data_IF_751434774998
#
_entry.id   IF_751434774998
#
_cell.length_a   1.000
_cell.length_b   1.000
_cell.length_c   1.000
_cell.angle_alpha   90.00
_cell.angle_beta   90.00
_cell.angle_gamma   90.00
#
_symmetry.space_group_name_H-M   'P 1'
#
loop_
_entity.id
_entity.type
_entity.pdbx_description
1 polymer ?
#
# COMPACT_ATOMS: atom_id res chain seq x y z
N UNK A 1 22.27 -14.53 5.62
CA UNK A 1 21.69 -13.76 4.68
C UNK A 1 22.71 -12.88 4.04
N UNK A 2 22.43 -12.33 2.74
CA UNK A 2 23.80 -11.11 2.44
C UNK A 2 23.25 -9.70 2.89
N UNK A 3 24.30 -8.71 2.87
CA UNK A 3 23.82 -7.91 3.11
C UNK A 3 23.66 -6.86 1.56
N UNK A 4 22.76 -5.80 1.73
CA UNK A 4 22.38 -5.20 0.94
C UNK A 4 23.90 -4.61 -0.16
N UNK A 5 24.68 -4.42 0.06
CA UNK A 5 26.08 -4.03 -0.83
C UNK A 5 26.51 -5.43 -1.21
N UNK A 6 26.42 -6.49 -0.72
CA UNK A 6 26.89 -7.96 -1.35
C UNK A 6 26.08 -8.77 -2.28
N UNK A 7 24.37 -7.92 -2.11
CA UNK A 7 23.62 -8.42 -3.10
C UNK A 7 23.71 -7.31 -4.51
N UNK A 8 24.25 -5.96 -4.18
CA UNK A 8 24.08 -5.11 -5.42
C UNK A 8 25.22 -5.63 -5.91
N UNK A 9 26.75 -5.81 -5.56
CA UNK A 9 27.86 -6.54 -5.82
C UNK A 9 27.37 -7.64 -7.12
N UNK A 10 26.83 -8.78 -6.31
CA UNK A 10 26.73 -10.22 -6.73
C UNK A 10 25.59 -9.37 -8.19
N UNK A 11 24.67 -8.95 -7.95
CA UNK A 11 23.54 -7.91 -9.00
C UNK A 11 24.25 -8.16 -10.53
N UNK A 12 25.54 -7.16 -10.15
CA UNK A 12 26.27 -6.68 -11.33
C UNK A 12 26.13 -7.44 -12.63
N UNK A 13 26.15 -9.04 -12.28
CA UNK A 13 25.98 -9.63 -13.70
C UNK A 13 24.81 -9.55 -14.56
N UNK A 14 23.73 -8.86 -13.97
CA UNK A 14 22.48 -8.50 -14.68
C UNK A 14 22.26 -7.34 -14.90
N UNK A 15 21.92 -7.00 -16.26
CA UNK A 15 21.59 -5.79 -16.91
C UNK A 15 20.63 -4.80 -16.19
N UNK A 16 20.09 -5.81 -15.50
CA UNK A 16 18.85 -4.74 -14.60
C UNK A 16 18.22 -5.48 -13.15
N UNK A 17 17.76 -4.30 -12.64
CA UNK A 17 17.29 -4.74 -11.03
C UNK A 17 16.29 -3.88 -10.55
N UNK A 18 15.69 -5.11 -10.33
CA UNK A 18 14.39 -4.03 -10.10
C UNK A 18 13.91 -4.80 -8.33
N UNK A 19 13.33 -4.36 -7.77
CA UNK A 19 13.07 -4.03 -6.01
C UNK A 19 11.79 -3.85 -5.90
N UNK A 20 11.24 -5.35 -5.22
CA UNK A 20 9.94 -5.10 -4.76
C UNK A 20 9.72 -5.28 -3.03
N UNK A 21 9.07 -3.68 -2.46
CA UNK A 21 9.01 -3.11 -1.10
C UNK A 21 7.80 -3.73 -0.76
N UNK A 22 7.52 -4.78 -0.07
CA UNK A 22 7.01 -5.18 1.39
C UNK A 22 6.92 -4.32 2.58
N UNK A 23 6.20 -4.50 3.38
CA UNK A 23 6.24 -4.04 4.65
C UNK A 23 7.31 -3.60 5.85
N UNK A 24 8.65 -4.57 5.53
CA UNK A 24 9.77 -4.29 5.91
C UNK A 24 10.47 -2.72 5.71
N UNK A 25 9.96 -2.42 4.34
CA UNK A 25 10.39 -1.05 3.89
C UNK A 25 9.73 -0.04 5.32
N UNK A 26 8.25 0.09 5.45
CA UNK A 26 7.91 1.07 5.95
C UNK A 26 8.02 0.77 7.77
N UNK A 27 8.03 -0.47 8.24
CA UNK A 27 9.09 -1.01 9.59
C UNK A 27 10.12 0.30 9.50
N UNK A 28 11.41 -0.26 8.55
CA UNK A 28 12.68 0.26 8.44
C UNK A 28 12.35 1.94 8.72
N UNK A 29 11.52 2.59 8.82
CA UNK A 29 11.04 4.01 8.70
C UNK A 29 10.73 4.33 9.84
N UNK A 30 9.56 3.89 10.25
CA UNK A 30 8.91 3.79 11.68
C UNK A 30 8.43 2.34 12.10
N UNK A 31 9.26 1.88 13.30
CA UNK A 31 8.86 0.64 13.24
C UNK A 31 7.60 0.55 14.64
N UNK A 32 7.40 1.84 14.87
CA UNK A 32 6.64 1.89 15.91
C UNK A 32 5.23 2.09 15.49
N UNK A 33 5.37 2.37 14.16
CA UNK A 33 3.53 2.26 13.10
C UNK A 33 3.37 1.02 12.83
N UNK A 34 4.57 0.23 12.07
CA UNK A 34 4.51 -0.12 10.72
C UNK A 34 4.46 -1.72 11.21
N UNK A 35 5.16 -2.15 12.59
CA UNK A 35 5.07 -3.58 12.85
C UNK A 35 4.08 -3.88 12.65
N UNK A 36 3.82 -5.28 12.62
CA UNK A 36 2.41 -5.80 12.39
C UNK A 36 1.56 -6.22 14.05
N UNK A 37 2.38 -6.17 15.19
CA UNK A 37 1.76 -5.84 16.40
C UNK A 37 1.18 -4.85 16.88
N UNK A 38 1.73 -3.73 16.58
CA UNK A 38 1.23 -2.24 16.35
C UNK A 38 0.54 -2.19 15.72
N UNK A 39 0.02 -1.98 14.49
CA UNK A 39 -1.01 -2.43 13.77
C UNK A 39 -2.42 -2.94 14.16
N UNK A 40 -1.98 -3.86 14.68
CA UNK A 40 -2.90 -5.32 15.22
C UNK A 40 -3.87 -4.24 16.44
N UNK A 41 -2.42 -4.34 17.67
CA UNK A 41 -2.61 -3.13 18.28
C UNK A 41 -4.27 -2.01 18.32
N UNK A 42 -3.37 -0.89 17.38
CA UNK A 42 -4.40 -0.07 16.55
C UNK A 42 -5.58 -0.28 16.01
N UNK A 43 -5.82 -1.33 15.62
CA UNK A 43 -7.19 -1.86 14.57
C UNK A 43 -8.25 -2.12 15.86
N UNK A 44 -9.30 -0.90 14.97
CA UNK A 44 -10.70 -1.20 15.60
C UNK A 44 -11.70 -2.07 14.81
N UNK A 45 -11.85 -3.81 15.20
CA UNK A 45 -12.46 -4.84 14.76
C UNK A 45 -13.64 -4.24 15.06
N UNK A 46 -14.36 -3.59 15.34
CA UNK A 46 -15.61 -3.30 15.27
C UNK A 46 -16.57 -3.09 14.42
N UNK A 47 -17.18 -4.17 14.10
CA UNK A 47 -18.01 -4.25 13.31
C UNK A 47 -17.82 -5.61 12.06
N UNK A 48 -16.61 -5.95 12.61
CA UNK A 48 -16.06 -7.15 12.40
C UNK A 48 -17.07 -8.42 13.07
N UNK A 49 -17.21 -9.71 12.30
CA UNK A 49 -17.90 -10.82 12.88
C UNK A 49 -16.34 -11.14 13.93
N UNK A 50 -16.75 -12.05 15.61
CA UNK A 50 -16.09 -12.56 16.04
C UNK A 50 -15.11 -13.19 15.19
N UNK A 51 -15.35 -14.37 14.64
CA UNK A 51 -14.73 -14.98 14.03
C UNK A 51 -13.31 -14.57 12.89
N UNK A 52 -14.04 -13.34 12.37
CA UNK A 52 -12.66 -12.47 11.81
C UNK A 52 -11.55 -12.22 12.81
N UNK A 53 -11.56 -12.14 14.50
CA UNK A 53 -10.40 -11.61 15.19
C UNK A 53 -10.02 -13.39 15.62
N UNK A 54 -10.85 -14.69 15.72
CA UNK A 54 -10.32 -15.53 16.19
C UNK A 54 -9.11 -16.21 14.98
N UNK A 55 -9.48 -15.63 13.84
CA UNK A 55 -8.84 -16.37 12.62
C UNK A 55 -7.14 -16.10 13.18
N UNK A 56 -6.58 -14.76 13.63
CA UNK A 56 -5.87 -14.28 14.17
C UNK A 56 -4.89 -15.39 14.98
N UNK A 57 -5.48 -15.58 16.18
CA UNK A 57 -5.43 -16.56 16.99
C UNK A 57 -5.04 -18.26 16.76
N UNK A 58 -6.05 -18.57 15.70
CA UNK A 58 -6.27 -20.22 14.78
C UNK A 58 -4.65 -19.84 14.02
N UNK A 59 -4.03 -18.88 13.61
CA UNK A 59 -2.97 -19.02 12.44
C UNK A 59 -1.88 -18.91 13.12
N UNK A 60 -2.10 -18.30 15.05
CA UNK A 60 -0.85 -18.03 15.78
C UNK A 60 -0.05 -16.81 15.01
N UNK A 61 -0.75 -15.77 14.34
CA UNK A 61 -0.11 -14.75 13.73
C UNK A 61 -0.77 -12.96 13.98
N UNK A 62 -0.40 -12.00 13.38
CA UNK A 62 -0.57 -10.42 14.00
C UNK A 62 -0.50 -9.96 12.06
N UNK A 63 -0.05 -10.58 10.95
CA UNK A 63 -0.30 -10.39 9.84
C UNK A 63 -1.56 -10.59 9.64
N UNK A 64 -2.22 -9.24 9.23
CA UNK A 64 -3.10 -9.00 8.29
C UNK A 64 -3.69 -9.61 7.04
N UNK A 65 -2.41 -9.57 5.91
CA UNK A 65 -2.63 -9.99 4.83
C UNK A 65 -2.38 -11.63 5.05
N UNK A 66 -1.56 -12.32 5.79
CA UNK A 66 -1.75 -13.45 6.19
C UNK A 66 -3.25 -13.81 6.06
N UNK A 67 -4.03 -13.60 7.47
CA UNK A 67 -5.42 -13.78 7.37
C UNK A 67 -6.11 -13.56 6.51
N UNK A 68 -5.83 -12.29 5.73
CA UNK A 68 -7.01 -12.41 4.62
C UNK A 68 -6.45 -13.17 3.52
N UNK A 69 -5.78 -13.34 2.99
CA UNK A 69 -4.90 -14.48 2.20
C UNK A 69 -6.24 -15.55 2.44
N UNK A 70 -5.94 -16.28 3.73
CA UNK A 70 -6.55 -17.68 3.88
C UNK A 70 -7.89 -17.62 4.27
N UNK A 71 -8.61 -16.47 4.75
CA UNK A 71 -9.98 -16.66 4.61
C UNK A 71 -10.51 -16.34 2.85
N UNK A 72 -9.70 -15.42 2.24
CA UNK A 72 -10.18 -15.63 0.69
C UNK A 72 -9.95 -17.05 -0.03
N UNK A 73 -8.66 -17.80 0.00
CA UNK A 73 -8.12 -19.48 -0.12
C UNK A 73 -9.43 -19.99 0.64
N UNK A 74 -9.43 -20.28 1.57
CA UNK A 74 -10.52 -20.92 2.50
C UNK A 74 -11.91 -20.95 1.75
N UNK A 75 -12.77 -19.80 1.23
CA UNK A 75 -13.71 -19.65 1.01
C UNK A 75 -13.69 -20.07 -0.44
N UNK A 76 -12.75 -20.56 -1.57
CA UNK A 76 -12.31 -20.63 -2.99
C UNK A 76 -12.12 -22.34 -2.79
N UNK A 77 -11.69 -22.25 -1.76
CA UNK A 77 -11.77 -24.27 -1.39
C UNK A 77 -13.02 -24.96 -1.08
N UNK A 78 -13.41 -23.96 -0.25
CA UNK A 78 -15.04 -24.78 0.22
C UNK A 78 -16.36 -24.20 -0.69
N UNK A 79 -15.81 -23.65 -1.62
CA UNK A 79 -16.88 -23.24 -2.77
C UNK A 79 -16.84 -24.78 -3.73
N UNK A 80 -15.48 -25.16 -3.63
CA UNK A 80 -15.70 -26.70 -4.37
C UNK A 80 -16.78 -27.78 -3.46
N UNK A 81 -16.64 -28.23 -2.27
CA UNK A 81 -16.99 -28.98 -1.48
C UNK A 81 -18.85 -28.37 -1.03
N UNK A 82 -19.68 -30.00 -1.58
CA UNK A 82 -21.20 -30.14 -1.61
C UNK A 82 -21.30 -30.03 -0.19
N UNK A 83 -22.37 -29.22 0.25
CA UNK A 83 -23.00 -29.22 1.46
C UNK A 83 -22.59 -28.19 2.77
N UNK A 84 -21.89 -27.11 1.75
CA UNK A 84 -21.40 -26.09 2.32
C UNK A 84 -22.75 -24.70 2.21
N UNK A 85 -22.28 -23.93 3.45
CA UNK A 85 -23.88 -23.24 3.61
C UNK A 85 -22.97 -21.64 2.55
N UNK A 86 -23.88 -21.09 1.84
CA UNK A 86 -23.78 -19.79 1.21
C UNK A 86 -22.87 -19.10 2.12
N UNK A 87 -24.20 -18.56 3.20
CA UNK A 87 -23.69 -17.76 4.10
C UNK A 87 -22.67 -17.64 4.98
N UNK A 88 -21.50 -19.16 4.81
CA UNK A 88 -20.41 -19.41 5.51
C UNK A 88 -19.40 -18.48 4.62
N UNK A 89 -19.39 -18.87 3.40
CA UNK A 89 -18.82 -18.50 2.44
C UNK A 89 -18.64 -16.87 2.06
N UNK A 90 -19.80 -16.04 2.36
CA UNK A 90 -19.83 -15.02 2.13
C UNK A 90 -18.99 -14.40 3.06
N UNK A 91 -19.76 -14.59 4.48
CA UNK A 91 -18.73 -14.71 5.73
C UNK A 91 -17.52 -14.30 5.82
N UNK A 92 -16.64 -15.59 4.84
CA UNK A 92 -15.19 -15.50 4.88
C UNK A 92 -14.97 -14.50 4.01
N UNK A 93 -15.66 -13.91 3.05
CA UNK A 93 -15.22 -12.83 2.09
C UNK A 93 -15.51 -11.33 3.15
N UNK A 94 -16.76 -11.39 3.37
CA UNK A 94 -16.67 -10.47 3.96
C UNK A 94 -15.65 -9.79 5.67
N UNK A 95 -15.48 -10.81 6.13
CA UNK A 95 -14.34 -11.34 6.98
C UNK A 95 -12.82 -10.41 6.17
N UNK A 96 -13.18 -11.28 5.27
CA UNK A 96 -11.69 -10.94 4.47
C UNK A 96 -11.61 -9.23 4.39
N UNK A 97 -12.51 -9.05 3.52
CA UNK A 97 -12.75 -7.54 2.66
C UNK A 97 -12.54 -6.58 4.38
N UNK A 98 -13.36 -7.11 5.16
CA UNK A 98 -13.37 -6.05 6.25
C UNK A 98 -12.27 -5.80 7.05
N UNK A 99 -11.16 -7.11 6.66
CA UNK A 99 -10.20 -7.24 7.66
C UNK A 99 -9.22 -6.06 6.79
N UNK A 100 -9.54 -5.95 5.33
CA UNK A 100 -8.88 -4.87 4.37
C UNK A 100 -8.46 -3.44 5.28
N UNK A 101 -9.99 -3.56 5.04
CA UNK A 101 -10.86 -2.29 5.41
C UNK A 101 -9.79 -1.38 6.53
N UNK A 102 -10.09 -2.13 8.03
CA UNK A 102 -9.43 -2.13 9.20
C UNK A 102 -7.92 -2.19 9.37
N UNK A 103 -7.24 -2.55 8.52
CA UNK A 103 -6.01 -2.19 8.05
C UNK A 103 -5.63 -1.41 7.52
N UNK A 104 -6.14 -1.14 5.87
CA UNK A 104 -6.20 0.55 5.49
C UNK A 104 -6.31 1.22 6.68
N UNK A 105 -7.31 1.45 7.37
CA UNK A 105 -7.64 2.68 8.36
C UNK A 105 -6.55 2.33 9.81
N UNK A 106 -6.28 1.25 9.75
CA UNK A 106 -5.26 1.60 10.84
C UNK A 106 -4.13 1.49 10.45
N UNK A 107 -3.01 1.60 9.15
CA UNK A 107 -2.26 2.63 8.66
C UNK A 107 -2.61 3.97 8.65
N UNK A 108 -3.29 4.41 7.95
CA UNK A 108 -3.85 5.80 7.65
C UNK A 108 -4.26 6.89 8.97
N UNK A 109 -4.48 6.37 10.15
CA UNK A 109 -4.59 6.98 11.88
C UNK A 109 -3.28 6.84 12.64
N UNK A 110 -2.17 5.92 11.63
CA UNK A 110 -1.07 6.10 12.32
C UNK A 110 -0.06 6.70 11.82
N UNK A 111 -0.37 6.72 10.07
CA UNK A 111 0.83 7.24 9.72
C UNK A 111 1.29 8.52 9.89
N UNK A 112 2.41 8.95 9.88
CA UNK A 112 2.85 10.13 9.73
C UNK A 112 2.26 11.32 9.42
N UNK A 113 1.80 12.70 10.25
CA UNK A 113 1.09 13.52 9.60
C UNK A 113 1.67 14.43 8.51
N UNK A 114 2.67 14.70 8.40
CA UNK A 114 3.22 15.77 7.57
C UNK A 114 4.61 14.85 6.95
N UNK A 115 5.43 14.81 6.03
CA UNK A 115 6.31 14.72 5.47
C UNK A 115 7.23 15.16 6.49
N UNK A 116 7.70 16.26 7.16
CA UNK A 116 8.35 16.94 7.77
C UNK A 116 9.02 16.23 8.95
N UNK A 117 7.92 15.09 9.25
CA UNK A 117 8.29 14.01 10.60
C UNK A 117 9.23 13.17 10.09
N UNK A 118 9.93 12.95 8.92
CA UNK A 118 10.75 12.17 8.18
C UNK A 118 11.79 12.92 8.06
N UNK A 119 13.38 13.31 8.71
CA UNK A 119 14.21 13.93 8.29
C UNK A 119 14.76 13.70 6.87
N UNK A 120 15.42 15.02 6.27
CA UNK A 120 15.74 15.20 4.91
C UNK A 120 17.14 13.88 4.63
N UNK A 121 17.76 13.43 5.87
CA UNK A 121 18.80 12.48 5.62
C UNK A 121 18.35 10.97 5.71
N UNK A 122 16.98 10.62 6.28
CA UNK A 122 16.42 9.32 5.58
C UNK A 122 15.73 9.68 4.67
N UNK A 123 15.33 10.73 3.82
CA UNK A 123 14.71 10.59 2.60
C UNK A 123 16.07 10.63 1.46
N UNK A 124 17.19 11.09 1.98
CA UNK A 124 18.21 10.78 0.88
C UNK A 124 18.99 9.79 0.74
N UNK A 125 18.83 9.08 2.50
CA UNK A 125 19.03 7.53 1.69
C UNK A 125 18.67 6.52 0.92
N UNK A 126 16.56 6.81 1.68
CA UNK A 126 16.41 5.88 0.60
C UNK A 126 16.16 5.94 -1.19
N UNK A 127 16.70 7.53 -1.14
CA UNK A 127 16.37 7.62 -3.05
C UNK A 127 17.85 7.29 -3.25
N UNK A 128 18.68 7.07 -2.56
CA UNK A 128 20.24 6.57 -2.76
C UNK A 128 19.70 4.75 -3.05
N UNK A 129 19.16 4.22 -2.33
CA UNK A 129 18.43 2.89 -2.25
C UNK A 129 17.52 2.63 -3.04
N UNK A 130 16.62 3.79 -3.89
CA UNK A 130 15.88 3.50 -4.31
C UNK A 130 16.12 3.65 -6.25
N UNK A 131 17.54 4.58 -6.14
CA UNK A 131 18.26 4.49 -7.33
C UNK A 131 19.03 3.47 -7.85
N UNK A 132 19.27 2.29 -7.18
CA UNK A 132 19.74 1.10 -6.99
C UNK A 132 19.08 0.13 -8.60
N UNK A 133 17.76 0.53 -9.02
CA UNK A 133 16.73 -0.15 -9.38
C UNK A 133 16.22 1.10 -10.18
N UNK A 134 15.87 -0.40 -11.65
CA UNK A 134 15.00 0.20 -12.86
C UNK A 134 13.27 0.38 -12.36
N UNK A 135 13.07 -0.22 -11.63
CA UNK A 135 11.49 -0.64 -11.28
C UNK A 135 11.17 -0.58 -9.99
N UNK A 136 10.61 -0.42 -9.26
CA UNK A 136 9.69 -0.53 -7.99
C UNK A 136 8.48 -0.73 -7.86
N UNK A 137 8.28 -1.94 -7.33
CA UNK A 137 6.93 -2.39 -7.22
C UNK A 137 6.96 -2.59 -5.63
N UNK A 138 5.44 -1.78 -5.11
CA UNK A 138 5.43 -2.34 -3.67
C UNK A 138 4.07 -2.67 -3.36
N UNK A 139 4.00 -3.16 -2.09
CA UNK A 139 2.92 -4.13 -1.51
C UNK A 139 2.33 -2.63 -0.38
N UNK A 140 3.03 -2.15 0.06
CA UNK A 140 2.26 -1.40 0.61
C UNK A 140 1.64 -0.22 0.78
N UNK A 141 0.49 -0.02 1.33
CA UNK A 141 -0.14 0.91 1.50
C UNK A 141 0.22 2.41 1.53
N UNK A 142 1.28 2.13 2.72
CA UNK A 142 1.23 3.87 2.95
C UNK A 142 1.67 5.18 2.22
N UNK A 143 2.59 6.16 2.31
CA UNK A 143 2.48 7.42 1.42
C UNK A 143 4.16 7.27 1.26
N UNK A 144 4.62 6.36 2.32
CA UNK A 144 6.42 6.29 2.68
C UNK A 144 7.12 6.69 1.27
N UNK A 145 6.77 5.39 0.31
CA UNK A 145 7.45 5.64 -0.94
C UNK A 145 7.00 6.70 -2.07
N UNK A 146 5.81 7.57 -1.81
CA UNK A 146 5.45 9.05 -2.67
C UNK A 146 6.27 9.73 -2.09
N UNK A 147 6.28 9.93 -0.74
CA UNK A 147 6.95 11.04 -0.15
C UNK A 147 8.81 10.94 -0.35
N UNK A 148 9.38 9.62 -0.35
CA UNK A 148 10.39 9.66 -0.68
C UNK A 148 11.06 10.11 -2.20
N UNK A 149 9.88 9.67 -2.80
CA UNK A 149 9.71 9.82 -4.31
C UNK A 149 9.70 11.27 -4.87
N UNK A 150 9.06 11.69 -3.83
CA UNK A 150 8.25 13.41 -4.39
C UNK A 150 9.31 14.61 -3.47
N UNK A 151 10.40 14.12 -2.42
CA UNK A 151 10.80 14.93 -1.48
C UNK A 151 12.39 15.25 -2.16
N UNK A 152 12.60 16.27 -2.48
CA UNK A 152 13.77 17.09 -3.76
C UNK A 152 14.17 17.88 -2.86
N UNK A 153 14.18 18.10 -1.61
CA UNK A 153 14.93 19.10 -0.61
C UNK A 153 16.93 19.66 -1.56
N UNK A 154 17.40 18.68 -1.31
CA UNK A 154 18.88 18.39 -2.08
C UNK A 154 19.02 18.60 -3.12
N UNK A 155 17.84 18.89 -3.74
CA UNK A 155 17.58 18.86 -5.23
C UNK A 155 18.07 17.98 -6.42
N UNK A 156 18.14 16.59 -5.62
CA UNK A 156 18.45 15.17 -6.25
C UNK A 156 17.10 14.50 -6.24
N UNK A 157 16.71 14.36 -7.58
CA UNK A 157 15.49 13.76 -7.86
C UNK A 157 15.90 12.42 -8.19
N UNK A 158 14.80 11.43 -7.64
CA UNK A 158 14.99 10.15 -8.93
C UNK A 158 14.11 10.10 -10.14
N UNK A 159 14.35 9.55 -11.05
CA UNK A 159 13.62 9.17 -12.35
C UNK A 159 12.25 8.34 -11.85
N UNK A 160 11.46 8.75 -11.69
CA UNK A 160 10.04 8.37 -11.16
C UNK A 160 8.95 8.46 -11.49
N UNK A 161 8.05 7.56 -11.96
CA UNK A 161 6.63 7.74 -12.95
C UNK A 161 6.17 6.51 -12.64
N UNK A 162 4.77 6.60 -12.23
CA UNK A 162 3.64 5.92 -11.40
C UNK A 162 2.34 5.54 -12.26
N UNK A 163 2.70 6.06 -13.63
CA UNK A 163 2.24 5.88 -14.62
C UNK A 163 0.64 7.05 -15.02
N UNK A 164 0.08 7.03 -13.61
CA UNK A 164 -0.93 8.56 -13.42
C UNK A 164 -1.18 9.61 -13.80
N UNK A 165 -1.76 10.01 -14.76
CA UNK A 165 -1.54 11.04 -15.84
C UNK A 165 -3.42 11.92 -15.00
N UNK A 166 -2.94 13.24 -15.47
CA UNK A 166 -4.50 13.46 -15.58
C UNK A 166 -5.44 13.48 -16.67
N UNK A 167 -6.93 13.02 -16.39
CA UNK A 167 -7.63 12.36 -17.25
C UNK A 167 -7.76 13.67 -18.61
N UNK A 168 -8.41 12.57 -19.94
CA UNK A 168 -8.40 13.26 -20.92
C UNK A 168 -9.63 13.93 -21.12
N UNK A 169 -10.43 13.55 -20.31
CA UNK A 169 -12.14 14.48 -20.55
C UNK A 169 -12.10 15.29 -19.26
N UNK A 170 -11.22 15.26 -18.77
CA UNK A 170 -11.29 16.32 -17.25
C UNK A 170 -9.73 17.04 -17.03
N UNK A 171 -9.52 18.41 -17.43
CA UNK A 171 -8.37 18.88 -16.82
C UNK A 171 -8.01 19.38 -15.60
N UNK A 172 -9.33 19.86 -15.47
CA UNK A 172 -9.50 19.85 -13.84
C UNK A 172 -9.67 19.14 -12.64
N UNK A 173 -9.57 17.86 -12.56
CA UNK A 173 -10.00 16.98 -11.98
C UNK A 173 -9.25 17.24 -10.37
N UNK A 174 -9.46 17.17 -9.84
CA UNK A 174 -8.97 17.18 -8.23
C UNK A 174 -8.06 15.35 -8.37
N UNK A 175 -8.14 14.24 -9.39
CA UNK A 175 -7.22 13.27 -9.46
C UNK A 175 -6.68 13.13 -10.51
N UNK A 176 -5.66 12.23 -10.63
CA UNK A 176 -5.13 11.99 -11.65
C UNK A 176 -5.65 10.27 -12.14
N UNK A 177 -5.93 9.50 -12.90
CA UNK A 177 -6.07 8.38 -13.64
C UNK A 177 -4.79 7.06 -13.96
N UNK A 178 -4.86 6.18 -13.91
CA UNK A 178 -3.93 5.50 -14.39
C UNK A 178 -4.46 4.60 -15.73
N UNK A 179 -3.86 4.72 -17.16
CA UNK A 179 -4.34 4.08 -18.00
C UNK A 179 -3.35 3.30 -18.63
N UNK A 180 -3.30 2.19 -19.20
CA UNK A 180 -2.31 1.32 -19.74
C UNK A 180 -1.55 2.10 -21.26
N UNK A 181 -2.23 2.95 -21.62
CA UNK A 181 -1.91 3.41 -23.06
C UNK A 181 -1.11 4.49 -23.04
N UNK A 182 -0.94 5.04 -21.67
CA UNK A 182 -0.35 6.58 -21.33
C UNK A 182 0.92 5.92 -20.66
N UNK A 183 1.02 5.25 -19.66
CA UNK A 183 2.05 4.64 -18.76
C UNK A 183 3.59 3.93 -19.40
N UNK A 184 3.87 4.98 -20.41
CA UNK A 184 5.14 4.01 -21.21
C UNK A 184 6.16 4.04 -20.46
N UNK A 185 6.44 4.91 -19.64
CA UNK A 185 7.70 5.15 -18.71
C UNK A 185 7.44 4.82 -17.26
N UNK A 186 6.42 4.22 -16.93
CA UNK A 186 6.79 3.80 -15.86
C UNK A 186 7.48 3.28 -14.94
N UNK A 187 7.84 3.23 -13.59
CA UNK A 187 8.65 2.34 -13.17
C UNK A 187 8.34 2.46 -11.63
N UNK A 188 6.90 3.41 -11.24
CA UNK A 188 6.70 2.71 -10.07
C UNK A 188 5.52 1.71 -9.78
N UNK A 189 5.02 1.29 -9.41
CA UNK A 189 4.56 0.14 -9.42
C UNK A 189 3.60 -0.70 -8.30
N UNK A 190 2.25 0.21 -7.45
CA UNK A 190 1.17 -0.09 -6.71
C UNK A 190 0.36 -1.52 -6.62
N UNK A 191 1.06 -2.58 -6.24
CA UNK A 191 0.43 -4.19 -6.69
C UNK A 191 -0.49 -4.20 -6.10
N UNK A 192 -0.93 -3.58 -4.44
CA UNK A 192 -2.34 -3.80 -3.45
C UNK A 192 -3.13 -2.80 -3.76
N UNK A 193 -2.14 -1.53 -4.67
CA UNK A 193 -3.20 0.19 -4.42
C UNK A 193 -2.07 0.77 -3.17
N UNK A 194 -2.39 1.37 -3.01
CA UNK A 194 -1.73 2.54 -1.81
C UNK A 194 -2.72 3.81 -0.86
N UNK A 195 -2.92 4.07 0.51
CA UNK A 195 -3.77 4.95 0.90
C UNK A 195 -3.92 6.30 -0.46
N UNK A 196 -3.58 6.42 -1.21
CA UNK A 196 -3.58 7.82 -2.53
C UNK A 196 -4.46 6.54 -3.31
N UNK A 197 -4.44 5.56 -3.64
CA UNK A 197 -4.48 5.20 -4.90
C UNK A 197 -6.15 4.55 -4.43
N UNK A 198 -7.19 4.30 -5.27
CA UNK A 198 -8.77 3.88 -5.43
C UNK A 198 -9.21 3.74 -6.25
N UNK A 199 -10.06 2.26 -6.41
CA UNK A 199 -10.88 1.88 -7.16
C UNK A 199 -12.11 2.45 -7.77
N UNK A 200 -12.37 2.93 -8.51
CA UNK A 200 -13.80 3.43 -8.92
C UNK A 200 -14.67 2.68 -9.90
N UNK A 201 -14.20 1.73 -9.52
CA UNK A 201 -14.82 0.63 -10.95
C UNK A 201 -14.59 1.32 -11.79
N UNK A 202 -15.00 1.71 -12.91
CA UNK A 202 -14.52 1.98 -14.52
C UNK A 202 -13.05 2.54 -14.56
N UNK A 203 -12.05 3.16 -13.15
CA UNK A 203 -11.06 3.50 -13.28
C UNK A 203 -10.37 3.51 -12.13
N UNK A 204 -9.33 3.35 -12.14
CA UNK A 204 -8.03 3.62 -11.10
C UNK A 204 -7.55 5.06 -10.72
N UNK A 205 -8.23 6.14 -9.78
CA UNK A 205 -7.89 7.44 -9.22
C UNK A 205 -7.35 7.67 -8.39
N UNK A 206 -5.95 8.51 -8.51
CA UNK A 206 -5.07 8.62 -7.50
C UNK A 206 -5.25 10.28 -7.10
N UNK A 207 -5.35 10.50 -5.37
CA UNK A 207 -5.42 11.92 -5.23
C UNK A 207 -3.94 12.27 -5.52
N UNK A 208 -3.73 13.87 -5.36
CA UNK A 208 -2.29 14.24 -5.81
C UNK A 208 -2.86 15.74 -4.77
N UNK A 209 -1.65 15.96 -3.96
CA UNK A 209 -1.92 17.07 -3.38
C UNK A 209 -2.26 18.38 -4.39
N UNK A 210 -0.90 18.47 -5.73
CA UNK A 210 -1.23 19.30 -6.08
C UNK A 210 -2.00 19.97 -6.84
N UNK A 211 -3.58 19.01 -6.96
CA UNK A 211 -4.54 19.61 -7.95
C UNK A 211 -5.38 19.81 -6.75
N UNK A 212 -5.16 19.69 -6.00
CA UNK A 212 -6.20 20.38 -4.65
C UNK A 212 -5.77 21.11 -3.41
N UNK A 213 -4.42 21.59 -3.34
CA UNK A 213 -3.99 21.66 -2.03
C UNK A 213 -4.10 21.26 -1.05
N UNK A 214 -4.88 20.37 -0.74
CA UNK A 214 -4.99 19.65 0.06
C UNK A 214 -3.85 18.59 0.75
N UNK A 215 -3.53 17.79 2.30
CA UNK A 215 -2.83 16.60 2.29
C UNK A 215 -3.28 15.87 1.74
N UNK A 216 -2.30 14.96 1.39
CA UNK A 216 -2.96 13.27 1.06
C UNK A 216 -3.74 12.52 1.69
N UNK A 217 -2.97 12.64 3.06
CA UNK A 217 -3.77 11.99 4.58
C UNK A 217 -4.45 12.70 4.95
N UNK A 218 -5.23 13.57 4.56
CA UNK A 218 -6.31 14.27 4.95
C UNK A 218 -7.74 13.98 3.92
N UNK A 219 -7.29 14.04 2.58
CA UNK A 219 -7.86 13.53 1.51
C UNK A 219 -8.70 11.98 1.89
N UNK A 220 -7.71 11.10 2.04
CA UNK A 220 -7.53 9.78 2.32
C UNK A 220 -8.41 9.51 3.70
N UNK A 221 -8.09 10.26 4.96
CA UNK A 221 -9.16 10.14 6.37
C UNK A 221 -10.42 10.22 5.72
N UNK A 222 -10.47 11.73 4.99
CA UNK A 222 -11.80 12.13 4.52
C UNK A 222 -12.89 10.82 3.19
N UNK A 223 -12.19 10.39 2.95
CA UNK A 223 -12.26 9.30 1.92
C UNK A 223 -12.84 8.02 2.53
N UNK A 224 -12.27 7.63 3.83
CA UNK A 224 -12.74 6.57 4.43
C UNK A 224 -13.40 7.16 4.94
N UNK A 225 -13.49 8.41 5.78
CA UNK A 225 -15.07 8.69 6.46
C UNK A 225 -16.32 8.37 5.71
N UNK A 226 -16.05 8.40 4.12
CA UNK A 226 -17.02 8.27 2.75
C UNK A 226 -17.36 6.99 2.79
N UNK A 227 -16.62 5.94 3.51
CA UNK A 227 -16.37 4.78 3.10
C UNK A 227 -16.41 4.33 1.75
N UNK A 228 -15.15 5.45 1.09
CA UNK A 228 -14.13 4.76 0.05
C UNK A 228 -12.87 4.19 0.41
N UNK A 229 -12.58 2.90 0.52
CA UNK A 229 -11.79 2.58 0.28
C UNK A 229 -10.45 2.50 -1.28
N UNK A 230 -8.80 2.52 -0.62
CA UNK A 230 -8.07 2.14 -1.66
C UNK A 230 -8.16 1.09 -1.86
#
# INVERSE_FOLDING_TARGET
MLTFQQAIDESQQYNIRHALLGNGFSISCRPDIFVYGRLFERANFRGLSPSAKLAFEALATQDFEKVISVLRDTSIVLSAYKGVKCDLLKQLQEDADGLREVLVQAIASSHPDWPGDISDSEYANCRVFLSNFNNVYTLNYDLLLYWSVMHDADGKKIKSDDGFRTPEDDFDSEYVVWEPGTSRNQNIWYLHGALHVFDAGIEIQKYTWVNTGKRLIEQVRNALEMNLFP
#
